data_IF_321820549881
#
_entry.id   IF_321820549881
#
_cell.length_a   1.000
_cell.length_b   1.000
_cell.length_c   1.000
_cell.angle_alpha   90.00
_cell.angle_beta   90.00
_cell.angle_gamma   90.00
#
_symmetry.space_group_name_H-M   'P 1'
#
loop_
_entity.id
_entity.type
_entity.pdbx_description
1 polymer ?
#
# COMPACT_ATOMS: atom_id res chain seq x y z
N UNK A 1 13.89 12.92 -22.36
CA UNK A 1 12.70 13.02 -23.37
C UNK A 1 11.59 11.80 -22.41
N UNK A 2 11.78 11.64 -21.29
CA UNK A 2 10.82 10.67 -20.41
C UNK A 2 10.22 11.25 -19.60
N UNK A 3 9.77 12.66 -19.69
CA UNK A 3 8.93 13.32 -18.96
C UNK A 3 7.21 13.10 -19.04
N UNK A 4 6.90 12.90 -20.37
CA UNK A 4 5.86 13.36 -21.43
C UNK A 4 4.25 12.10 -21.13
N UNK A 5 4.89 11.61 -20.45
CA UNK A 5 4.05 10.27 -19.67
C UNK A 5 3.55 9.98 -18.54
N UNK A 6 3.74 11.20 -18.07
CA UNK A 6 3.20 11.70 -16.39
C UNK A 6 1.85 12.09 -16.32
N UNK A 7 1.49 12.68 -17.79
CA UNK A 7 -0.08 13.68 -17.91
C UNK A 7 -1.23 12.85 -18.19
N UNK A 8 -1.04 11.44 -18.28
CA UNK A 8 -2.00 10.69 -18.57
C UNK A 8 -3.29 10.47 -17.88
N UNK A 9 -4.61 11.06 -18.33
CA UNK A 9 -5.74 11.19 -16.87
C UNK A 9 -5.71 10.07 -16.30
N UNK A 10 -6.00 9.80 -15.28
CA UNK A 10 -5.70 8.76 -14.47
C UNK A 10 -6.80 7.94 -15.19
N UNK A 11 -6.59 6.50 -15.19
CA UNK A 11 -8.14 5.69 -15.40
C UNK A 11 -9.07 5.71 -14.58
N UNK A 12 -10.00 5.78 -14.14
CA UNK A 12 -11.28 6.08 -13.35
C UNK A 12 -11.61 4.76 -12.83
N UNK A 13 -10.98 3.45 -13.33
CA UNK A 13 -11.26 2.47 -12.48
C UNK A 13 -9.99 2.01 -11.79
N UNK A 14 -9.00 2.75 -11.74
CA UNK A 14 -7.40 2.84 -10.98
C UNK A 14 -7.66 4.01 -9.80
N UNK A 15 -8.63 5.26 -10.02
CA UNK A 15 -8.64 5.54 -8.86
C UNK A 15 -9.83 5.31 -8.17
N UNK A 16 -10.58 4.15 -8.49
CA UNK A 16 -11.99 3.86 -7.20
C UNK A 16 -11.59 2.73 -6.82
N UNK A 17 -10.23 2.28 -6.85
CA UNK A 17 -9.14 1.11 -6.30
C UNK A 17 -8.24 1.61 -5.72
N UNK A 18 -8.09 3.04 -5.50
CA UNK A 18 -6.91 3.00 -5.08
C UNK A 18 -7.41 4.01 -3.67
N UNK A 19 -8.47 4.91 -4.11
CA UNK A 19 -9.71 5.41 -2.88
C UNK A 19 -10.19 4.76 -1.95
N UNK A 20 -10.48 3.31 -2.11
CA UNK A 20 -10.83 1.70 -1.18
C UNK A 20 -9.14 1.77 -0.37
N UNK A 21 -8.10 1.63 -1.01
CA UNK A 21 -6.93 1.25 -0.22
C UNK A 21 -6.55 2.55 0.33
N UNK A 22 -6.25 3.70 0.11
CA UNK A 22 -5.96 4.77 0.95
C UNK A 22 -7.09 5.38 2.14
N UNK A 23 -8.35 5.07 2.27
CA UNK A 23 -9.34 5.06 3.08
C UNK A 23 -9.24 3.43 4.37
N UNK A 24 -9.04 2.44 3.98
CA UNK A 24 -8.79 1.42 4.42
C UNK A 24 -7.33 1.63 5.65
N UNK A 25 -6.08 2.36 4.94
CA UNK A 25 -4.99 2.37 5.42
C UNK A 25 -5.33 3.85 6.69
N UNK A 26 -6.19 4.51 6.31
CA UNK A 26 -5.99 5.47 7.47
C UNK A 26 -6.78 5.21 8.18
N UNK A 27 -7.74 4.24 8.66
CA UNK A 27 -8.71 3.82 9.55
C UNK A 27 -7.41 4.09 11.01
N UNK A 28 -8.49 4.94 12.26
CA UNK A 28 -7.93 5.16 12.75
C UNK A 28 -7.76 3.94 14.50
N UNK A 29 -7.98 2.63 14.33
CA UNK A 29 -7.63 1.63 14.91
C UNK A 29 -6.04 1.48 15.22
N UNK A 30 -5.59 1.27 13.52
CA UNK A 30 -4.48 1.19 13.02
C UNK A 30 -3.56 1.50 14.17
N UNK A 31 -3.64 2.84 14.66
CA UNK A 31 -2.55 3.89 14.91
C UNK A 31 -3.28 4.51 16.30
N UNK A 32 -4.39 4.08 16.60
CA UNK A 32 -4.99 4.30 18.60
C UNK A 32 -4.52 2.74 19.22
N UNK A 33 -5.07 1.98 18.14
CA UNK A 33 -5.13 0.52 19.22
C UNK A 33 -3.99 -0.34 18.95
N UNK A 34 -3.58 -0.06 17.57
CA UNK A 34 -2.43 -1.04 16.76
C UNK A 34 -1.17 -0.67 17.07
N UNK A 35 -0.85 0.46 17.66
CA UNK A 35 0.08 1.45 18.07
C UNK A 35 1.27 1.58 16.54
N UNK A 36 0.24 1.38 15.77
CA UNK A 36 1.35 2.09 14.53
C UNK A 36 1.38 3.75 14.32
N UNK A 37 3.16 4.56 14.13
CA UNK A 37 3.42 5.38 14.67
C UNK A 37 2.25 6.39 13.39
N UNK A 38 1.44 7.23 14.15
CA UNK A 38 0.70 8.45 13.77
C UNK A 38 1.90 9.26 12.74
N UNK A 39 2.54 8.97 12.14
CA UNK A 39 3.29 9.71 11.49
C UNK A 39 3.28 9.58 9.88
N UNK A 40 4.59 10.79 9.33
CA UNK A 40 3.46 10.62 7.39
C UNK A 40 4.56 9.25 7.43
N UNK A 41 5.83 8.46 8.06
CA UNK A 41 6.41 7.33 7.88
C UNK A 41 5.00 5.93 8.34
N UNK A 42 4.71 6.03 9.16
CA UNK A 42 3.84 5.15 9.36
C UNK A 42 2.45 5.29 8.18
N UNK A 43 2.26 6.16 8.20
CA UNK A 43 1.07 6.38 7.22
C UNK A 43 1.35 5.92 5.86
N UNK A 44 2.23 5.89 5.40
CA UNK A 44 3.17 5.18 4.29
C UNK A 44 3.27 3.82 4.55
N UNK A 45 3.36 3.38 5.42
CA UNK A 45 3.89 1.76 5.92
C UNK A 45 2.85 1.48 5.31
N UNK A 46 1.53 2.03 6.17
CA UNK A 46 -0.07 1.25 5.77
C UNK A 46 -0.50 1.33 4.57
N UNK A 47 -0.22 2.36 4.09
CA UNK A 47 -0.44 2.27 2.12
C UNK A 47 -0.14 1.36 2.05
N UNK A 48 1.39 1.30 1.82
CA UNK A 48 1.90 0.11 1.14
C UNK A 48 1.52 -1.34 1.91
N UNK A 49 1.29 -1.57 2.45
CA UNK A 49 0.44 -2.85 3.11
C UNK A 49 -0.87 -2.73 2.22
N UNK A 50 -1.69 -1.68 2.19
CA UNK A 50 -2.80 -2.15 1.86
C UNK A 50 -2.66 -2.12 0.34
N UNK A 51 -1.86 -1.44 -0.16
CA UNK A 51 -1.92 -1.35 -1.85
C UNK A 51 -0.96 -3.10 -2.59
N UNK A 52 -0.34 -3.20 -1.28
CA UNK A 52 0.30 -4.63 -1.77
C UNK A 52 -0.44 -5.67 -1.74
N UNK A 53 -1.46 -5.37 -0.83
CA UNK A 53 -2.41 -6.80 -1.00
C UNK A 53 -3.68 -6.92 -2.03
N UNK A 54 -3.94 -5.38 -2.44
CA UNK A 54 -4.61 -5.68 -3.55
C UNK A 54 -3.76 -6.09 -4.88
N UNK A 55 -2.67 -5.49 -5.28
CA UNK A 55 -1.99 -5.47 -6.26
C UNK A 55 -1.35 -7.04 -6.59
N UNK A 56 -1.25 -7.67 -5.19
CA UNK A 56 -0.61 -9.12 -5.35
C UNK A 56 -2.24 -10.15 -5.21
N UNK A 57 -3.25 -9.36 -5.08
CA UNK A 57 -4.58 -10.30 -5.56
C UNK A 57 -4.74 -9.88 -7.13
N UNK A 58 -4.56 -8.97 -7.81
CA UNK A 58 -4.88 -8.73 -9.06
C UNK A 58 -3.36 -9.03 -10.28
N UNK A 59 -3.10 -9.68 -9.40
CA UNK A 59 -1.75 -10.44 -10.67
C UNK A 59 -2.41 -11.19 -11.39
N UNK A 60 -1.39 -11.65 -12.49
CA UNK A 60 -1.92 -11.78 -13.90
C UNK A 60 -3.11 -11.55 -14.86
N UNK A 61 -4.45 -12.30 -14.61
CA UNK A 61 -5.33 -11.41 -15.29
C UNK A 61 -5.28 -9.80 -15.51
N UNK A 62 -5.28 -8.85 -14.21
CA UNK A 62 -4.99 -7.51 -14.07
C UNK A 62 -3.81 -6.54 -14.08
N UNK A 63 -2.58 -7.28 -14.76
CA UNK A 63 -1.66 -6.53 -14.60
C UNK A 63 -1.65 -4.83 -14.76
N UNK A 64 -2.14 -5.24 -15.97
CA UNK A 64 -2.16 -3.38 -16.52
C UNK A 64 -3.19 -2.44 -15.17
N UNK A 65 -3.77 -2.92 -14.36
CA UNK A 65 -4.62 -2.32 -13.57
C UNK A 65 -3.37 -2.33 -12.16
N UNK A 66 -2.81 -3.03 -12.18
CA UNK A 66 -1.96 -3.47 -10.95
C UNK A 66 -0.64 -2.36 -11.33
N UNK A 67 -0.28 -1.78 -12.96
CA UNK A 67 0.37 -0.92 -12.63
C UNK A 67 0.35 0.05 -12.38
N UNK A 68 -1.04 0.35 -12.96
CA UNK A 68 -1.78 1.67 -12.46
C UNK A 68 -2.20 2.44 -11.34
N UNK A 69 -2.11 1.36 -10.58
CA UNK A 69 -2.01 1.04 -8.97
C UNK A 69 -1.03 1.94 -8.18
N UNK A 70 0.28 1.26 -8.95
CA UNK A 70 1.53 1.78 -8.46
C UNK A 70 1.69 2.94 -9.26
N UNK A 71 1.52 3.49 -10.48
CA UNK A 71 1.75 4.82 -11.02
C UNK A 71 1.01 5.64 -10.34
N UNK A 72 -0.41 5.27 -9.89
CA UNK A 72 -0.68 6.35 -8.68
C UNK A 72 -0.26 6.51 -7.55
N UNK A 73 0.09 5.69 -7.39
CA UNK A 73 0.80 5.90 -5.80
C UNK A 73 1.84 6.64 -6.08
N UNK A 74 2.51 6.48 -7.28
CA UNK A 74 3.74 7.32 -7.32
C UNK A 74 3.33 9.29 -7.25
N UNK A 75 2.50 8.93 -8.05
CA UNK A 75 1.78 10.37 -8.57
C UNK A 75 1.55 10.99 -6.87
N UNK A 76 0.76 10.16 -6.23
CA UNK A 76 0.38 10.52 -4.72
C UNK A 76 1.75 10.87 -3.69
N UNK A 77 2.41 10.34 -3.91
CA UNK A 77 3.58 10.65 -3.12
C UNK A 77 4.75 11.98 -3.62
N UNK A 78 4.44 11.93 -5.02
CA UNK A 78 5.25 13.26 -5.59
C UNK A 78 4.25 14.67 -4.91
N UNK A 79 2.91 14.26 -5.45
CA UNK A 79 1.82 15.61 -5.08
C UNK A 79 2.32 15.91 -3.51
N UNK A 80 2.39 14.74 -2.54
CA UNK A 80 2.34 14.86 -0.85
C UNK A 80 4.00 15.63 -0.72
N UNK A 81 4.61 14.80 -1.12
CA UNK A 81 5.90 15.84 -0.95
C UNK A 81 6.36 17.21 -1.71
N UNK A 82 5.53 17.31 -2.71
CA UNK A 82 5.31 18.59 -3.32
C UNK A 82 5.12 19.81 -2.04
N UNK A 83 3.65 19.01 -1.54
CA UNK A 83 2.57 19.98 -0.11
C UNK A 83 3.58 20.15 0.68
N UNK A 84 4.39 19.01 1.03
CA UNK A 84 5.43 19.49 1.88
C UNK A 84 6.47 20.37 1.73
N UNK A 85 6.78 21.04 0.57
CA UNK A 85 7.80 21.91 0.38
C UNK A 85 9.20 21.45 -0.48
N UNK A 86 8.90 20.48 -1.06
CA UNK A 86 10.28 19.63 -1.18
C UNK A 86 10.42 20.27 -3.06
N UNK A 87 11.40 20.45 -3.30
CA UNK A 87 11.33 20.84 -4.26
C UNK A 87 11.86 19.74 -5.10
N UNK A 88 11.91 20.11 -7.00
CA UNK A 88 11.78 19.21 -7.74
C UNK A 88 12.88 18.21 -7.96
N UNK A 89 14.11 18.19 -8.17
CA UNK A 89 14.68 17.74 -8.03
C UNK A 89 15.24 16.54 -6.65
N UNK A 90 14.67 16.78 -5.51
CA UNK A 90 14.57 15.96 -4.07
C UNK A 90 13.28 15.38 -4.50
N UNK A 91 12.06 15.47 -4.81
CA UNK A 91 10.63 15.00 -5.29
C UNK A 91 11.06 13.54 -5.97
N UNK A 92 11.46 13.72 -6.98
CA UNK A 92 11.50 12.53 -8.15
C UNK A 92 13.05 11.54 -7.53
N UNK A 93 13.43 11.83 -6.40
CA UNK A 93 15.04 11.41 -5.93
C UNK A 93 13.88 10.34 -4.22
N UNK A 94 12.98 11.44 -3.91
CA UNK A 94 12.61 10.35 -3.16
C UNK A 94 11.34 9.85 -3.21
N UNK A 95 10.31 10.09 -4.24
CA UNK A 95 9.64 9.06 -5.18
C UNK A 95 10.30 7.47 -5.47
N UNK A 96 11.45 8.28 -6.18
CA UNK A 96 11.83 6.75 -6.44
C UNK A 96 12.37 5.81 -5.18
N UNK A 97 12.83 6.23 -4.12
CA UNK A 97 13.34 5.77 -3.02
C UNK A 97 12.18 4.91 -2.30
N UNK A 98 10.78 5.63 -2.77
CA UNK A 98 9.45 5.48 -2.10
C UNK A 98 8.87 3.99 -2.62
N UNK A 99 9.07 4.11 -4.11
CA UNK A 99 8.79 2.59 -4.97
C UNK A 99 9.57 1.84 -5.12
N UNK A 100 10.93 1.82 -4.77
CA UNK A 100 11.73 0.92 -4.40
C UNK A 100 11.02 0.39 -2.62
N UNK A 101 10.95 1.16 -2.13
CA UNK A 101 10.78 0.64 -0.67
C UNK A 101 9.44 -0.31 -0.85
N UNK A 102 8.34 0.79 -1.37
CA UNK A 102 7.23 -0.18 -1.95
C UNK A 102 7.34 -1.83 -2.32
N UNK A 103 8.43 -1.94 -3.16
CA UNK A 103 8.72 -3.09 -4.38
C UNK A 103 9.56 -4.13 -3.26
N UNK A 104 10.28 -3.29 -2.32
CA UNK A 104 10.79 -4.51 -1.52
C UNK A 104 9.58 -4.91 -0.16
N UNK A 105 9.22 -4.13 0.40
CA UNK A 105 7.61 -4.39 1.33
C UNK A 105 6.78 -5.37 0.80
N UNK A 106 6.59 -5.02 -0.61
CA UNK A 106 5.45 -6.03 -1.67
C UNK A 106 6.36 -7.56 -1.31
N UNK A 107 6.91 -7.61 -2.37
CA UNK A 107 8.14 -9.08 -1.76
C UNK A 107 8.05 -9.73 -1.10
N UNK A 108 8.42 -8.80 0.56
CA UNK A 108 8.54 -9.47 2.29
C UNK A 108 7.13 -10.13 1.91
N UNK A 109 5.47 -9.25 2.21
CA UNK A 109 4.42 -9.81 2.12
C UNK A 109 4.04 -10.77 1.72
N UNK A 110 4.14 -10.36 -0.09
CA UNK A 110 3.73 -12.12 -0.64
C UNK A 110 5.01 -13.29 -0.10
N UNK A 111 5.86 -13.37 0.45
CA UNK A 111 6.82 -13.82 1.06
C UNK A 111 6.40 -14.71 2.81
N UNK A 112 5.58 -14.09 3.39
CA UNK A 112 5.04 -14.22 4.73
C UNK A 112 3.31 -14.42 4.52
N UNK A 113 3.57 -15.97 4.05
CA UNK A 113 2.47 -16.88 3.74
C UNK A 113 1.95 -17.18 5.26
N UNK A 114 2.32 -17.20 6.40
CA UNK A 114 1.26 -17.46 7.89
C UNK A 114 1.64 -16.29 8.83
N UNK A 115 0.52 -16.76 9.96
CA UNK A 115 0.67 -15.02 10.55
C UNK A 115 2.20 -14.83 11.34
N UNK A 116 2.46 -16.19 11.64
CA UNK A 116 4.08 -15.88 12.46
C UNK A 116 4.97 -14.89 11.44
N UNK A 117 5.07 -14.96 10.78
CA UNK A 117 6.23 -14.94 9.66
C UNK A 117 5.67 -13.41 9.29
N UNK A 118 4.29 -13.42 9.07
CA UNK A 118 3.52 -11.88 8.63
C UNK A 118 4.02 -11.18 9.67
N UNK A 119 3.69 -11.32 11.27
CA UNK A 119 3.93 -10.49 12.32
C UNK A 119 5.53 -10.26 12.14
N UNK A 120 6.38 -10.82 12.31
CA UNK A 120 7.91 -10.73 11.91
C UNK A 120 8.37 -9.89 10.86
N UNK A 121 7.25 -9.34 9.92
CA UNK A 121 7.32 -8.74 8.31
C UNK A 121 7.21 -7.30 9.09
N UNK A 122 5.63 -7.19 9.31
CA UNK A 122 5.32 -6.16 9.76
C UNK A 122 6.04 -5.38 11.26
N UNK A 123 6.87 -5.94 12.20
CA UNK A 123 7.66 -5.83 12.97
C UNK A 123 8.90 -4.67 12.28
N UNK A 124 9.66 -5.02 10.98
CA UNK A 124 10.49 -4.49 10.40
C UNK A 124 10.21 -3.56 9.88
N UNK A 125 8.74 -3.71 9.06
CA UNK A 125 8.46 -2.46 8.01
C UNK A 125 7.09 -1.58 8.55
N UNK A 126 6.51 -1.75 9.54
CA UNK A 126 5.60 -1.09 10.54
C UNK A 126 5.76 -0.52 11.61
N UNK A 127 6.65 -1.18 12.45
CA UNK A 127 7.30 -0.80 13.77
C UNK A 127 8.40 -0.75 13.82
N UNK A 128 9.00 -0.52 12.69
CA UNK A 128 10.62 0.02 12.91
C UNK A 128 12.02 -0.85 13.18
N UNK A 129 11.27 -1.96 13.22
CA UNK A 129 11.81 -3.19 13.57
C UNK A 129 11.88 -3.69 15.42
N UNK A 130 11.51 -3.10 16.30
CA UNK A 130 10.66 -2.62 17.58
C UNK A 130 9.83 -3.75 18.04
N UNK A 131 9.66 -5.03 18.98
CA UNK A 131 9.13 -5.48 19.11
C UNK A 131 7.51 -4.67 19.54
N UNK A 132 6.44 -5.00 19.17
CA UNK A 132 5.31 -4.25 19.29
C UNK A 132 4.30 -5.21 19.65
N UNK A 133 3.22 -5.37 20.67
CA UNK A 133 1.82 -6.32 20.49
C UNK A 133 1.67 -6.50 19.54
N UNK A 134 1.23 -4.79 18.53
CA UNK A 134 0.35 -4.96 17.52
C UNK A 134 0.85 -5.61 16.60
N UNK A 135 1.71 -6.26 16.56
CA UNK A 135 2.23 -6.72 15.42
C UNK A 135 1.78 -8.32 14.90
N UNK A 136 1.41 -8.99 16.15
CA UNK A 136 0.64 -10.09 16.15
C UNK A 136 -1.17 -9.57 15.51
N UNK A 137 -1.45 -8.25 16.55
CA UNK A 137 -3.05 -8.26 15.61
C UNK A 137 -2.66 -7.72 14.45
N UNK A 138 -2.02 -6.99 14.11
CA UNK A 138 -2.07 -6.40 12.27
C UNK A 138 -1.59 -7.58 11.36
N UNK A 139 -0.62 -8.70 12.01
CA UNK A 139 -1.12 -9.67 11.11
C UNK A 139 -2.00 -10.62 11.13
N UNK A 140 -2.60 -10.69 11.97
CA UNK A 140 -4.15 -11.42 11.78
C UNK A 140 -4.79 -10.52 11.15
N UNK A 141 -5.05 -9.50 11.39
CA UNK A 141 -6.31 -8.58 10.22
C UNK A 141 -5.55 -8.65 8.59
N UNK A 142 -3.81 -8.83 8.56
CA UNK A 142 -3.61 -8.86 6.79
C UNK A 142 -4.22 -10.45 6.86
N UNK A 143 -3.69 -11.56 7.30
CA UNK A 143 -4.91 -12.67 6.78
C UNK A 143 -6.42 -12.62 7.03
N UNK A 144 -7.08 -11.95 7.51
CA UNK A 144 -8.55 -11.82 7.45
C UNK A 144 -8.60 -11.22 5.74
N UNK A 145 -7.96 -10.09 5.69
CA UNK A 145 -7.81 -9.34 4.49
C UNK A 145 -7.59 -9.69 3.36
N UNK A 146 -6.45 -10.46 3.17
CA UNK A 146 -6.38 -11.66 2.42
C UNK A 146 -7.37 -12.66 2.01
N UNK A 147 -7.78 -13.25 3.13
CA UNK A 147 -9.18 -14.26 2.73
C UNK A 147 -10.37 -13.49 2.32
N UNK A 148 -10.74 -11.98 2.64
CA UNK A 148 -11.56 -11.17 2.15
C UNK A 148 -11.23 -10.97 0.59
N UNK A 149 -10.10 -10.23 0.32
CA UNK A 149 -9.56 -10.38 -0.92
C UNK A 149 -9.72 -11.54 -1.93
N UNK A 150 -9.44 -12.60 -1.34
CA UNK A 150 -10.09 -14.31 -2.17
C UNK A 150 -10.78 -14.80 -2.38
N UNK A 151 -12.36 -14.08 -1.29
CA UNK A 151 -13.37 -14.03 -1.76
C UNK A 151 -14.28 -13.44 -2.70
N UNK A 152 -13.36 -12.32 -3.16
CA UNK A 152 -14.02 -11.12 -4.09
C UNK A 152 -13.39 -11.78 -5.82
N UNK A 153 -14.03 -11.52 -6.62
CA UNK A 153 -13.70 -11.91 -8.23
C UNK A 153 -12.71 -10.26 -8.31
N UNK A 154 -11.59 -10.96 -9.73
CA UNK A 154 -10.41 -9.56 -9.70
C UNK A 154 -11.56 -8.70 -10.45
N UNK A 155 -12.41 -8.78 -11.03
CA UNK A 155 -13.55 -8.19 -11.35
C UNK A 155 -14.26 -6.97 -10.20
N UNK A 156 -14.89 -7.72 -9.42
CA UNK A 156 -15.43 -6.80 -8.46
C UNK A 156 -14.00 -6.60 -7.67
N UNK A 157 -12.87 -6.38 -7.58
CA UNK A 157 -11.94 -5.57 -7.08
C UNK A 157 -11.77 -4.68 -8.02
N UNK A 158 -11.41 -4.64 -8.72
CA UNK A 158 -11.36 -3.50 -10.15
C UNK A 158 -12.31 -2.62 -10.39
N UNK A 159 -13.72 -3.16 -9.87
CA UNK A 159 -14.29 -2.31 -9.89
C UNK A 159 -14.95 -1.07 -8.69
N UNK A 160 -13.43 -1.60 -7.69
CA UNK A 160 -13.77 -1.18 -6.28
C UNK A 160 -14.75 -2.06 -5.30
N UNK A 161 -15.15 -2.78 -5.66
CA UNK A 161 -16.01 -3.41 -4.69
C UNK A 161 -15.39 -4.71 -3.52
N UNK A 162 -15.04 -3.86 -3.03
CA UNK A 162 -14.09 -5.16 -1.88
C UNK A 162 -13.89 -3.80 -0.59
N UNK A 163 -13.71 -5.26 0.67
CA UNK A 163 -13.14 -4.44 1.89
C UNK A 163 -12.02 -5.67 2.32
N UNK A 164 -11.21 -4.58 3.81
CA UNK A 164 -10.34 -5.33 4.10
C UNK A 164 -10.82 -6.24 5.31
N UNK A 165 -12.15 -5.74 5.98
CA UNK A 165 -12.45 -6.14 6.87
C UNK A 165 -13.89 -5.90 7.13
#
# INVERSE_FOLDING_TARGET
MILHHLFKAKPAKADAVYAVIVAASRQRHFYADLGVADTVDGRFDMLVLHLALVVSRLKGEHDLLRQQLIDHFCVDMDDNLRELGAGDLSVSKKVRRMAEAFQGRYSAYEAAQDPARMAATLERNVYAGKPHSGCEQLAEYVMVARALLQQRSKEQIAAGNYQFS
#
